data_IF_527057897273
#
_entry.id   IF_527057897273
#
_cell.length_a   1.000
_cell.length_b   1.000
_cell.length_c   1.000
_cell.angle_alpha   90.00
_cell.angle_beta   90.00
_cell.angle_gamma   90.00
#
_symmetry.space_group_name_H-M   'P 1'
#
loop_
_entity.id
_entity.type
_entity.pdbx_description
1 polymer ?
#
# COMPACT_ATOMS: atom_id res chain seq x y z
N UNK A 1 11.91 13.28 -41.36
CA UNK A 1 12.03 13.09 -39.94
C UNK A 1 11.53 12.23 -39.61
N UNK A 2 12.28 11.48 -39.18
CA UNK A 2 12.22 10.09 -38.52
C UNK A 2 11.61 10.60 -36.45
N UNK A 3 10.92 10.83 -35.90
CA UNK A 3 10.97 10.63 -34.50
C UNK A 3 10.81 9.26 -33.86
N UNK A 4 12.07 9.32 -33.54
CA UNK A 4 12.63 7.59 -32.44
C UNK A 4 11.62 8.13 -30.94
N UNK A 5 10.57 7.67 -30.96
CA UNK A 5 10.13 7.74 -29.11
C UNK A 5 11.00 6.52 -28.24
N UNK A 6 12.24 7.57 -27.64
CA UNK A 6 12.64 6.90 -26.38
C UNK A 6 11.42 6.40 -25.08
N UNK A 7 11.79 4.51 -25.17
CA UNK A 7 10.83 4.21 -24.10
C UNK A 7 11.55 4.80 -23.18
N UNK A 8 10.60 5.16 -21.94
CA UNK A 8 11.10 5.43 -20.77
C UNK A 8 11.31 4.60 -20.07
N UNK A 9 12.20 4.13 -19.77
CA UNK A 9 13.22 2.79 -19.27
C UNK A 9 13.18 3.88 -17.65
N UNK A 10 11.74 3.35 -17.03
CA UNK A 10 11.78 3.90 -15.56
C UNK A 10 12.18 2.47 -14.53
N UNK A 11 13.01 1.72 -14.51
CA UNK A 11 13.28 1.16 -13.71
C UNK A 11 14.22 1.63 -12.44
N UNK A 12 13.40 1.75 -11.47
CA UNK A 12 13.93 2.67 -10.37
C UNK A 12 14.82 1.41 -9.33
N UNK A 13 16.02 2.04 -9.19
CA UNK A 13 16.91 1.35 -8.58
C UNK A 13 17.07 1.46 -7.17
N UNK A 14 15.62 0.67 -6.34
CA UNK A 14 15.12 0.55 -5.16
C UNK A 14 16.21 1.41 -3.88
N UNK A 15 16.04 2.55 -3.25
CA UNK A 15 16.91 2.98 -2.74
C UNK A 15 16.52 2.73 -0.88
N UNK A 16 17.13 2.53 -0.22
CA UNK A 16 16.82 2.12 1.18
C UNK A 16 16.39 3.23 2.07
N UNK A 17 14.87 3.75 2.52
CA UNK A 17 14.06 5.03 3.12
C UNK A 17 13.00 3.66 3.84
N UNK A 18 12.84 4.77 4.64
CA UNK A 18 11.90 4.60 5.96
C UNK A 18 10.65 3.20 6.12
N UNK A 19 10.76 3.12 4.87
CA UNK A 19 9.42 2.07 4.88
C UNK A 19 9.76 1.16 3.24
N UNK A 20 10.79 1.00 3.15
CA UNK A 20 11.31 0.47 1.99
C UNK A 20 10.98 -1.08 2.10
N UNK A 21 11.09 -1.75 3.54
CA UNK A 21 10.52 -3.10 4.57
C UNK A 21 8.90 -3.44 4.06
N UNK A 22 8.04 -2.61 3.98
CA UNK A 22 6.99 -2.65 3.49
C UNK A 22 6.67 -3.21 2.14
N UNK A 23 5.71 -4.19 2.10
CA UNK A 23 5.53 -4.52 0.49
C UNK A 23 4.44 -5.53 0.22
N UNK A 24 3.32 -5.20 1.49
CA UNK A 24 1.75 -4.97 1.16
C UNK A 24 1.12 -5.17 2.50
N UNK A 25 0.06 -5.11 2.34
CA UNK A 25 -0.80 -5.20 3.52
C UNK A 25 -0.61 -6.42 4.65
N UNK A 26 -0.87 -7.64 4.45
CA UNK A 26 0.27 -9.03 4.78
C UNK A 26 -1.00 -9.45 5.48
N UNK A 27 -1.95 -9.59 4.55
CA UNK A 27 -3.98 -9.94 4.93
C UNK A 27 -3.53 -11.66 4.90
N UNK A 28 -4.62 -12.64 4.96
CA UNK A 28 -4.57 -13.96 4.92
C UNK A 28 -6.44 -13.85 3.63
N UNK A 29 -6.43 -14.96 2.86
CA UNK A 29 -7.40 -14.69 1.90
C UNK A 29 -8.60 -14.64 2.33
N UNK A 30 -9.20 -14.40 3.74
CA UNK A 30 -10.23 -14.15 4.61
C UNK A 30 -10.02 -12.46 4.71
N UNK A 31 -9.23 -11.94 5.14
CA UNK A 31 -9.18 -10.36 5.12
C UNK A 31 -8.59 -10.48 6.45
N UNK A 32 -8.13 -11.24 6.95
CA UNK A 32 -7.43 -10.87 8.64
C UNK A 32 -6.39 -10.87 8.19
N UNK A 33 -5.88 -9.88 9.63
CA UNK A 33 -4.22 -9.93 9.70
C UNK A 33 -3.46 -10.74 10.24
N UNK A 34 -2.24 -11.26 9.25
CA UNK A 34 -1.09 -11.95 10.62
C UNK A 34 -0.73 -11.21 11.25
N UNK A 35 -0.37 -11.85 12.26
CA UNK A 35 0.21 -11.16 13.43
C UNK A 35 2.16 -10.51 13.10
N UNK A 36 3.03 -10.86 12.00
CA UNK A 36 3.75 -10.31 11.67
C UNK A 36 3.76 -10.66 9.93
N UNK A 37 3.47 -9.92 8.77
CA UNK A 37 3.67 -10.17 7.44
C UNK A 37 4.45 -9.03 6.78
N UNK A 38 4.45 -9.39 5.71
CA UNK A 38 4.47 -8.07 4.63
C UNK A 38 5.52 -6.86 5.24
N UNK A 39 6.56 -6.64 5.85
CA UNK A 39 7.35 -5.56 6.61
C UNK A 39 6.40 -5.32 7.87
N UNK A 40 5.20 -5.40 8.18
CA UNK A 40 4.50 -5.01 9.33
C UNK A 40 4.81 -6.09 10.86
N UNK A 41 4.42 -5.33 11.69
CA UNK A 41 4.30 -6.22 13.04
C UNK A 41 3.28 -5.71 13.98
N UNK A 42 2.01 -6.42 13.90
CA UNK A 42 0.92 -5.99 14.70
C UNK A 42 0.22 -5.19 13.97
N UNK A 43 -0.64 -3.71 14.51
CA UNK A 43 -1.24 -3.12 14.29
C UNK A 43 -2.76 -3.44 13.08
N UNK A 44 -3.09 -4.78 13.41
CA UNK A 44 -4.09 -5.83 12.81
C UNK A 44 -5.07 -5.31 12.28
N UNK A 45 -6.05 -4.59 13.33
CA UNK A 45 -7.17 -4.17 12.90
C UNK A 45 -7.01 -2.81 11.81
N UNK A 46 -5.51 -1.72 11.90
CA UNK A 46 -6.10 -1.24 10.85
C UNK A 46 -5.52 -1.47 9.60
N UNK A 47 -4.58 -2.77 9.51
CA UNK A 47 -4.18 -3.13 8.21
C UNK A 47 -5.70 -4.00 7.67
N UNK A 48 -6.50 -4.69 8.10
CA UNK A 48 -7.68 -5.29 7.61
C UNK A 48 -8.55 -3.91 7.38
N UNK A 49 -8.89 -2.80 8.25
CA UNK A 49 -9.46 -1.79 7.62
C UNK A 49 -8.92 -1.33 6.32
N UNK A 50 -7.81 -0.98 6.37
CA UNK A 50 -6.97 -0.92 4.99
C UNK A 50 -7.47 -1.87 3.54
N UNK A 51 -7.63 -3.12 4.19
CA UNK A 51 -7.68 -4.43 3.29
C UNK A 51 -9.26 -4.30 2.84
N UNK A 52 -10.13 -3.76 3.37
CA UNK A 52 -11.19 -3.54 3.22
C UNK A 52 -11.61 -2.29 2.12
N UNK A 53 -10.48 -1.34 2.60
CA UNK A 53 -10.67 0.16 1.54
C UNK A 53 -9.92 -0.32 0.42
N UNK A 54 -8.87 -1.37 0.49
CA UNK A 54 -8.44 -1.52 -1.21
C UNK A 54 -9.83 -2.71 -1.94
N UNK A 55 -10.55 -3.24 -1.47
CA UNK A 55 -11.68 -3.81 -1.83
C UNK A 55 -12.43 -2.70 -2.24
N UNK A 56 -12.86 -1.45 -1.90
CA UNK A 56 -13.85 -0.55 -2.49
C UNK A 56 -12.90 0.25 -3.60
N UNK A 57 -12.16 0.37 -2.94
CA UNK A 57 -11.23 0.86 -4.45
C UNK A 57 -11.19 -0.01 -6.13
N UNK A 58 -11.03 -1.47 -5.78
CA UNK A 58 -10.57 -2.27 -7.06
C UNK A 58 -12.48 -2.10 -7.51
N UNK A 59 -13.25 -2.28 -6.33
CA UNK A 59 -15.21 -2.06 -6.51
C UNK A 59 -15.44 -1.03 -7.04
N UNK A 60 -14.69 -0.26 -7.26
CA UNK A 60 -14.65 0.93 -7.69
C UNK A 60 -16.25 2.11 -6.65
N UNK A 61 -15.93 1.40 -5.58
CA UNK A 61 -16.75 1.95 -4.58
C UNK A 61 -16.48 3.34 -3.30
N UNK A 62 -15.27 3.63 -3.80
CA UNK A 62 -15.03 4.51 -3.12
C UNK A 62 -14.58 6.06 -3.81
N UNK A 63 -15.53 6.26 -4.64
CA UNK A 63 -15.10 7.67 -5.39
C UNK A 63 -16.33 8.75 -4.74
N UNK A 64 -15.32 10.10 -4.84
CA UNK A 64 -16.07 10.91 -3.67
C UNK A 64 -15.73 11.05 -2.48
N UNK A 65 -14.96 9.57 -2.02
CA UNK A 65 -14.58 9.63 -0.49
C UNK A 65 -13.42 10.00 0.03
N UNK A 66 -13.15 10.16 0.98
CA UNK A 66 -11.81 10.12 1.66
C UNK A 66 -11.54 9.11 2.82
N UNK A 67 -9.94 9.18 2.97
CA UNK A 67 -9.40 7.94 4.02
C UNK A 67 -8.93 8.90 4.92
N UNK A 68 -8.89 8.85 6.61
CA UNK A 68 -8.06 9.37 7.20
C UNK A 68 -7.74 8.91 8.21
N UNK A 69 -6.37 8.61 7.83
CA UNK A 69 -5.75 7.72 9.36
C UNK A 69 -5.17 8.70 10.58
N UNK A 70 -5.85 8.68 11.59
CA UNK A 70 -5.56 8.90 13.21
C UNK A 70 -4.54 8.18 14.11
N UNK A 71 -3.80 9.11 14.56
CA UNK A 71 -3.20 8.45 15.64
C UNK A 71 -2.26 9.00 15.95
N UNK A 72 -1.32 8.12 17.30
CA UNK A 72 -0.21 9.36 17.38
C UNK A 72 0.86 9.25 16.65
N UNK A 73 2.07 10.12 16.58
CA UNK A 73 3.33 9.88 15.51
C UNK A 73 4.25 8.49 15.26
N UNK A 74 4.55 8.50 14.98
CA UNK A 74 4.97 6.96 14.57
C UNK A 74 4.18 5.96 14.83
N UNK A 75 3.20 5.80 14.39
CA UNK A 75 2.09 4.40 14.89
C UNK A 75 1.89 4.09 13.31
N UNK A 76 2.48 4.27 12.18
CA UNK A 76 2.98 3.48 10.82
C UNK A 76 1.27 3.40 10.17
N UNK A 77 0.75 5.06 10.24
CA UNK A 77 0.28 5.86 9.27
C UNK A 77 0.43 5.63 7.63
N UNK A 78 1.89 6.22 7.45
CA UNK A 78 2.45 6.20 6.15
C UNK A 78 2.83 5.11 5.48
N UNK A 79 3.17 3.61 6.44
CA UNK A 79 3.37 2.85 6.14
C UNK A 79 1.97 1.86 5.49
N UNK A 80 1.29 2.54 6.17
CA UNK A 80 -0.14 1.82 5.66
C UNK A 80 -0.70 1.79 4.72
N UNK A 81 -0.54 3.10 4.17
CA UNK A 81 -0.82 4.27 3.17
C UNK A 81 0.02 3.70 2.13
N UNK A 82 1.46 3.23 2.03
CA UNK A 82 1.93 2.93 1.44
C UNK A 82 1.92 1.77 1.06
N UNK A 83 1.58 0.99 1.82
CA UNK A 83 1.24 -0.45 1.52
C UNK A 83 0.04 -1.02 0.82
N UNK A 84 -1.11 0.15 0.90
CA UNK A 84 -2.49 0.16 0.23
C UNK A 84 -1.79 0.46 -1.54
N UNK A 85 -1.07 1.54 -1.50
CA UNK A 85 -0.70 1.79 -3.01
C UNK A 85 -0.19 0.24 -3.38
N UNK A 86 0.67 -0.47 -2.76
CA UNK A 86 1.17 -2.05 -3.28
C UNK A 86 0.51 -2.82 -3.42
N UNK A 87 -0.43 -2.77 -2.84
CA UNK A 87 -1.68 -3.62 -3.10
C UNK A 87 -2.77 -3.31 -4.13
N UNK A 88 -2.53 -2.14 -4.70
CA UNK A 88 -3.41 -1.58 -5.93
C UNK A 88 -2.61 -1.67 -7.64
N UNK A 89 -1.23 -1.65 -6.65
CA UNK A 89 -0.58 -1.72 -8.25
C UNK A 89 0.65 -1.80 -7.73
N UNK A 90 1.47 -3.03 -8.56
CA UNK A 90 2.85 -3.15 -8.42
C UNK A 90 3.58 -2.76 -9.40
N UNK A 91 4.04 -1.97 -10.13
CA UNK A 91 4.98 -1.92 -11.18
C UNK A 91 6.17 -2.34 -10.81
#
# INVERSE_FOLDING_TARGET
MKIEIESVQTEHQRRIDSHSHISKLGLNPDGTAKPSSSGFVGQCDAREAAGLTVTLIKAKKLAGRTIMFAGPPGSGKTAIALAISHELGHN
#
